data_IF_159564623959
#
_entry.id   IF_159564623959
#
_cell.length_a   1.000
_cell.length_b   1.000
_cell.length_c   1.000
_cell.angle_alpha   90.00
_cell.angle_beta   90.00
_cell.angle_gamma   90.00
#
_symmetry.space_group_name_H-M   'P 1'
#
loop_
_entity.id
_entity.type
_entity.pdbx_description
1 polymer ?
#
# COMPACT_ATOMS: atom_id res chain seq x y z
N UNK A 1 18.36 -33.99 25.04
CA UNK A 1 18.45 -32.91 23.83
C UNK A 1 17.19 -32.37 23.89
N UNK A 2 17.39 -31.29 23.76
CA UNK A 2 16.20 -29.98 23.79
C UNK A 2 15.65 -29.69 22.28
N UNK A 3 14.53 -30.50 21.96
CA UNK A 3 14.44 -29.49 20.46
C UNK A 3 14.94 -28.81 20.21
N UNK A 4 15.64 -28.16 19.34
CA UNK A 4 15.88 -26.97 19.02
C UNK A 4 14.75 -26.06 18.32
N UNK A 5 14.14 -25.04 18.53
CA UNK A 5 12.88 -24.50 17.96
C UNK A 5 13.18 -24.37 16.48
N UNK A 6 12.47 -25.43 15.51
CA UNK A 6 13.06 -25.24 14.34
C UNK A 6 12.15 -24.45 13.42
N UNK A 7 13.45 -23.74 12.65
CA UNK A 7 12.72 -22.21 12.41
C UNK A 7 11.51 -22.40 10.89
N UNK A 8 11.14 -23.82 10.82
CA UNK A 8 10.62 -23.47 9.81
C UNK A 8 9.10 -23.32 10.19
N UNK A 9 8.01 -23.40 11.11
CA UNK A 9 6.82 -22.63 11.01
C UNK A 9 6.95 -21.19 10.80
N UNK A 10 8.19 -20.68 11.29
CA UNK A 10 8.40 -18.89 11.27
C UNK A 10 8.45 -18.65 9.64
N UNK A 11 9.39 -19.58 9.28
CA UNK A 11 9.33 -19.57 7.61
C UNK A 11 8.66 -19.66 6.87
N UNK A 12 7.42 -21.15 7.18
CA UNK A 12 6.35 -21.14 6.31
C UNK A 12 5.18 -20.20 6.63
N UNK A 13 5.52 -19.27 7.85
CA UNK A 13 4.38 -18.45 8.01
C UNK A 13 4.66 -17.03 7.25
N UNK A 14 6.13 -16.88 6.87
CA UNK A 14 6.45 -15.58 6.36
C UNK A 14 6.62 -16.02 4.72
N UNK A 15 6.66 -17.11 4.82
CA UNK A 15 6.35 -17.31 2.69
C UNK A 15 5.03 -17.34 2.74
N UNK A 16 3.86 -17.85 3.51
CA UNK A 16 2.54 -17.23 3.13
C UNK A 16 2.46 -15.78 3.06
N UNK A 17 2.87 -14.64 4.16
CA UNK A 17 2.99 -13.59 4.20
C UNK A 17 3.13 -12.87 2.27
N UNK A 18 4.65 -13.21 2.24
CA UNK A 18 5.01 -13.12 1.11
C UNK A 18 3.97 -13.04 -0.17
N UNK A 19 3.99 -14.43 -0.04
CA UNK A 19 2.62 -15.12 -1.48
C UNK A 19 1.45 -13.85 -1.29
N UNK A 20 0.90 -13.95 -0.29
CA UNK A 20 -0.61 -12.77 0.11
C UNK A 20 -0.17 -11.50 -0.58
N UNK A 21 1.32 -10.96 -0.27
CA UNK A 21 1.30 -9.69 -0.87
C UNK A 21 1.97 -10.09 -2.26
N UNK A 22 2.24 -10.71 -2.98
CA UNK A 22 2.50 -11.05 -4.23
C UNK A 22 0.82 -11.42 -5.23
N UNK A 23 -0.36 -11.67 -4.50
CA UNK A 23 -1.32 -11.80 -4.71
C UNK A 23 -2.24 -10.21 -4.44
N UNK A 24 -1.74 -9.47 -3.83
CA UNK A 24 -2.28 -8.53 -3.49
C UNK A 24 -1.38 -7.24 -4.65
N UNK A 25 -0.78 -7.87 -5.68
CA UNK A 25 -0.28 -6.86 -6.76
C UNK A 25 -0.95 -6.71 -8.17
N UNK A 26 -2.01 -7.80 -7.88
CA UNK A 26 -3.21 -7.78 -8.91
C UNK A 26 -4.01 -6.03 -8.32
N UNK A 27 -4.22 -5.86 -7.61
CA UNK A 27 -5.25 -5.27 -6.95
C UNK A 27 -4.54 -3.62 -6.81
N UNK A 28 -3.19 -3.69 -6.61
CA UNK A 28 -2.50 -2.41 -6.42
C UNK A 28 -1.88 -1.99 -7.94
N UNK A 29 -1.77 -3.12 -8.89
CA UNK A 29 -1.93 -2.69 -10.37
C UNK A 29 -3.47 -1.94 -10.94
N UNK A 30 -4.39 -2.37 -10.61
CA UNK A 30 -5.69 -2.03 -11.43
C UNK A 30 -5.96 -1.19 -10.22
N UNK A 31 -5.48 -0.63 -8.27
CA UNK A 31 -5.63 0.73 -8.50
C UNK A 31 -5.13 1.90 -8.76
N UNK A 32 -3.49 1.69 -9.26
CA UNK A 32 -2.94 2.69 -9.96
C UNK A 32 -3.51 2.79 -11.36
N UNK A 33 -3.87 1.51 -12.00
CA UNK A 33 -4.26 2.28 -13.25
C UNK A 33 -5.72 3.11 -12.97
N UNK A 34 -6.26 2.65 -11.95
CA UNK A 34 -7.79 3.48 -12.22
C UNK A 34 -7.60 4.58 -11.23
N UNK A 35 -6.28 4.87 -10.79
CA UNK A 35 -6.49 6.53 -10.07
C UNK A 35 -5.49 7.65 -10.90
N UNK A 36 -4.85 6.57 -12.34
CA UNK A 36 -4.49 7.55 -13.34
C UNK A 36 -5.20 7.90 -14.43
N UNK A 37 -6.07 6.78 -14.76
CA UNK A 37 -7.62 7.06 -14.93
C UNK A 37 -8.63 8.28 -14.43
N UNK A 38 -8.32 8.47 -13.52
CA UNK A 38 -9.30 9.50 -12.46
C UNK A 38 -8.63 10.82 -12.09
N UNK A 39 -7.13 10.49 -12.32
CA UNK A 39 -6.48 11.60 -11.99
C UNK A 39 -6.52 12.72 -13.66
N UNK A 40 -6.75 13.85 -12.76
CA UNK A 40 -7.54 15.70 -13.58
C UNK A 40 -5.65 16.15 -13.68
N UNK A 41 -5.16 16.49 -14.67
CA UNK A 41 -3.94 17.54 -14.89
C UNK A 41 -4.67 18.90 -14.91
N UNK A 42 -5.76 18.90 -15.09
CA UNK A 42 -6.57 20.67 -14.97
C UNK A 42 -7.87 20.08 -14.64
N UNK A 43 -8.57 20.79 -13.66
CA UNK A 43 -9.67 20.12 -13.61
C UNK A 43 -10.89 21.75 -14.40
N UNK A 44 -10.12 23.28 -14.09
CA UNK A 44 -11.04 24.57 -14.31
C UNK A 44 -11.48 24.24 -15.83
N UNK A 45 -11.35 23.81 -16.64
CA UNK A 45 -11.22 23.97 -17.95
C UNK A 45 -12.52 22.81 -18.40
N UNK A 46 -13.25 21.66 -18.08
CA UNK A 46 -13.49 20.87 -18.16
C UNK A 46 -15.31 21.11 -17.98
N UNK A 47 -15.53 20.19 -19.10
CA UNK A 47 -17.02 20.60 -19.09
C UNK A 47 -18.03 19.91 -17.95
N UNK A 48 -19.07 20.29 -17.37
CA UNK A 48 -19.79 20.01 -16.50
C UNK A 48 -20.04 18.36 -17.42
N UNK A 49 -21.08 18.43 -18.22
CA UNK A 49 -21.47 17.23 -18.66
C UNK A 49 -19.96 16.13 -18.84
N UNK A 50 -18.88 16.46 -18.98
CA UNK A 50 -17.93 15.33 -19.09
C UNK A 50 -17.32 15.08 -17.97
N UNK A 51 -17.26 15.76 -16.87
CA UNK A 51 -17.06 15.52 -15.04
C UNK A 51 -18.38 14.91 -14.80
N UNK A 52 -19.43 15.07 -15.01
CA UNK A 52 -20.41 14.09 -14.44
C UNK A 52 -20.48 12.95 -15.13
N UNK A 53 -20.38 12.36 -16.49
CA UNK A 53 -20.81 11.41 -17.19
C UNK A 53 -19.33 10.30 -17.51
N UNK A 54 -18.33 11.20 -16.88
CA UNK A 54 -16.89 10.84 -16.86
C UNK A 54 -16.56 10.38 -16.35
N UNK A 55 -15.80 11.76 -15.63
CA UNK A 55 -15.24 11.79 -14.37
C UNK A 55 -15.82 11.43 -13.05
N UNK A 56 -16.76 11.43 -12.65
CA UNK A 56 -17.44 11.49 -11.39
C UNK A 56 -17.08 9.80 -10.78
N UNK A 57 -17.68 8.89 -12.51
CA UNK A 57 -18.09 7.38 -12.81
C UNK A 57 -16.14 7.14 -12.02
N UNK A 58 -15.37 7.82 -12.83
CA UNK A 58 -13.93 7.31 -12.83
C UNK A 58 -13.32 7.37 -10.89
N UNK A 59 -13.56 8.43 -10.41
CA UNK A 59 -13.21 8.77 -8.94
C UNK A 59 -13.55 7.85 -8.11
N UNK A 60 -14.59 7.52 -8.73
CA UNK A 60 -15.63 6.55 -7.88
C UNK A 60 -15.50 4.90 -7.73
N UNK A 61 -14.95 4.49 -8.82
CA UNK A 61 -14.19 3.53 -9.22
C UNK A 61 -12.91 3.36 -8.95
N UNK A 62 -12.24 4.41 -8.40
CA UNK A 62 -10.87 4.59 -7.87
C UNK A 62 -10.69 4.41 -6.54
N UNK A 63 -11.88 5.12 -6.25
CA UNK A 63 -11.70 4.96 -4.40
C UNK A 63 -12.47 4.14 -3.85
N UNK A 64 -13.05 2.93 -4.75
CA UNK A 64 -13.88 1.83 -4.23
C UNK A 64 -11.93 0.49 -4.66
N UNK A 65 -11.43 0.89 -5.80
CA UNK A 65 -10.17 0.16 -5.55
C UNK A 65 -9.26 0.34 -4.87
N UNK A 66 -8.94 1.73 -4.05
CA UNK A 66 -8.30 1.93 -3.19
C UNK A 66 -8.60 0.99 -1.70
N UNK A 67 -10.03 1.13 -1.74
CA UNK A 67 -10.71 0.47 -0.18
C UNK A 67 -10.52 -0.74 -0.38
N UNK A 68 -10.45 -1.51 -1.57
CA UNK A 68 -10.08 -2.75 -1.93
C UNK A 68 -8.65 -3.41 -1.84
N UNK A 69 -8.05 -2.57 -2.02
CA UNK A 69 -6.64 -2.76 -1.97
C UNK A 69 -6.15 -2.47 -0.47
N UNK A 70 -6.34 -1.21 0.50
CA UNK A 70 -6.10 -1.31 1.42
C UNK A 70 -6.84 -2.56 2.55
N UNK A 71 -8.19 -2.87 2.23
CA UNK A 71 -8.37 -4.48 2.95
C UNK A 71 -7.28 -5.36 2.84
N UNK A 72 -6.82 -5.65 1.54
CA UNK A 72 -6.23 -6.97 0.99
C UNK A 72 -5.12 -6.31 2.20
N UNK A 73 -4.51 -5.92 1.94
CA UNK A 73 -3.02 -5.36 3.11
C UNK A 73 -3.06 -4.95 4.22
N UNK A 74 -4.75 -4.70 5.05
CA UNK A 74 -5.08 -4.44 6.07
C UNK A 74 -5.06 -6.05 6.47
N UNK A 75 -5.55 -6.89 6.16
CA UNK A 75 -5.57 -8.80 6.49
C UNK A 75 -3.93 -9.06 6.62
N UNK A 76 -2.58 -8.93 5.61
CA UNK A 76 -1.89 -8.91 5.78
C UNK A 76 -1.12 -8.58 6.66
N UNK A 77 -1.43 -7.44 7.10
CA UNK A 77 -0.81 -7.22 8.55
C UNK A 77 -1.60 -7.50 9.99
N UNK A 78 -2.55 -8.13 9.88
CA UNK A 78 -3.26 -8.68 10.82
C UNK A 78 -2.35 -9.84 11.01
N UNK A 79 -2.32 -10.84 9.59
CA UNK A 79 -1.27 -11.79 10.15
C UNK A 79 -0.14 -11.89 10.76
N UNK A 80 0.74 -10.61 10.22
CA UNK A 80 2.17 -10.34 10.42
C UNK A 80 1.68 -10.24 12.13
N UNK A 81 0.39 -9.61 12.61
CA UNK A 81 1.13 -9.60 13.76
C UNK A 81 1.12 -10.81 15.08
N UNK A 82 0.32 -12.27 14.44
CA UNK A 82 0.24 -13.27 14.89
C UNK A 82 1.78 -13.44 14.48
N UNK A 83 2.67 -13.66 13.03
CA UNK A 83 4.16 -14.04 13.29
C UNK A 83 5.32 -13.28 14.12
N UNK A 84 4.69 -12.02 14.34
CA UNK A 84 5.38 -11.37 14.79
C UNK A 84 5.66 -12.16 16.22
N UNK A 85 5.02 -11.90 16.83
CA UNK A 85 4.97 -13.20 18.26
C UNK A 85 5.71 -14.22 18.03
N UNK A 86 5.19 -15.20 17.03
CA UNK A 86 5.95 -16.06 17.44
C UNK A 86 7.26 -16.40 17.11
N UNK A 87 8.04 -15.63 16.15
CA UNK A 87 9.83 -14.67 16.46
C UNK A 87 10.19 -14.45 17.19
N UNK A 88 9.16 -13.77 18.66
CA UNK A 88 10.11 -13.37 19.92
C UNK A 88 10.56 -14.86 21.19
N UNK A 89 9.71 -16.09 20.49
CA UNK A 89 10.10 -16.94 21.37
C UNK A 89 11.08 -17.81 20.53
N UNK A 90 12.14 -17.32 19.60
CA UNK A 90 13.04 -18.11 19.00
C UNK A 90 13.99 -18.05 19.90
N UNK A 91 15.01 -18.56 20.30
CA UNK A 91 15.98 -18.65 21.27
C UNK A 91 17.51 -18.86 20.57
N UNK A 92 17.40 -19.41 19.42
CA UNK A 92 18.66 -19.32 18.65
C UNK A 92 18.90 -17.96 18.25
N UNK A 93 20.22 -17.04 18.60
CA UNK A 93 20.34 -15.92 18.19
C UNK A 93 20.55 -15.59 16.55
N UNK A 94 21.11 -16.59 15.84
CA UNK A 94 21.73 -16.46 14.44
C UNK A 94 20.04 -16.87 13.48
N UNK A 95 18.92 -17.57 14.46
CA UNK A 95 17.58 -17.43 13.65
C UNK A 95 17.10 -16.46 14.16
N UNK A 96 16.62 -16.11 14.73
CA UNK A 96 15.96 -14.87 15.54
C UNK A 96 16.46 -13.15 15.14
N UNK A 97 17.61 -12.83 14.64
CA UNK A 97 18.12 -11.95 14.25
C UNK A 97 17.85 -11.56 12.55
N UNK A 98 17.75 -12.46 11.89
CA UNK A 98 16.98 -12.30 10.13
C UNK A 98 15.77 -12.64 10.01
N UNK A 99 14.73 -13.30 11.42
CA UNK A 99 13.40 -13.02 11.75
C UNK A 99 12.89 -12.16 11.75
N UNK A 100 13.46 -11.75 12.71
CA UNK A 100 13.06 -9.73 13.57
C UNK A 100 13.72 -8.62 11.91
N UNK A 101 14.69 -9.23 11.86
CA UNK A 101 14.91 -8.15 10.29
C UNK A 101 13.81 -7.68 9.41
N UNK A 102 13.48 -9.20 8.79
CA UNK A 102 12.60 -9.80 8.15
C UNK A 102 11.14 -8.61 8.34
N UNK A 103 10.54 -9.55 9.74
CA UNK A 103 9.47 -8.57 10.11
C UNK A 103 9.25 -7.38 10.44
N UNK A 104 10.59 -6.60 10.43
CA UNK A 104 10.59 -5.32 10.20
C UNK A 104 11.24 -4.38 8.72
N UNK A 105 11.64 -5.15 8.40
CA UNK A 105 11.44 -4.88 7.00
C UNK A 105 9.71 -5.10 6.12
N UNK A 106 9.53 -6.36 6.89
CA UNK A 106 7.83 -6.49 6.19
C UNK A 106 7.01 -5.41 6.52
N UNK A 107 6.63 -4.92 7.79
CA UNK A 107 5.79 -4.08 8.84
C UNK A 107 5.99 -3.04 7.83
N UNK A 108 7.23 -2.41 7.74
CA UNK A 108 7.50 -0.69 7.16
C UNK A 108 6.81 -0.98 5.87
N UNK A 109 7.42 -1.88 5.06
CA UNK A 109 6.71 -2.06 3.57
C UNK A 109 5.45 -2.09 3.80
N UNK A 110 4.57 -2.85 4.73
CA UNK A 110 3.00 -2.69 4.65
C UNK A 110 2.37 -0.95 5.03
N UNK A 111 3.17 -0.63 5.74
CA UNK A 111 2.80 0.94 6.27
C UNK A 111 3.02 1.83 5.67
N UNK A 112 3.92 1.21 4.60
CA UNK A 112 4.15 2.64 2.72
C UNK A 112 3.14 2.83 2.18
N UNK A 113 2.76 1.15 2.10
CA UNK A 113 1.69 0.94 0.99
C UNK A 113 0.23 1.69 1.62
N UNK A 114 0.05 1.07 2.66
CA UNK A 114 -1.11 1.74 3.16
C UNK A 114 -1.28 3.34 3.16
N UNK A 115 -0.09 3.95 3.61
CA UNK A 115 0.31 5.20 2.97
C UNK A 115 0.37 5.85 1.90
N UNK A 116 1.04 5.45 0.79
CA UNK A 116 0.91 5.36 -0.56
C UNK A 116 -0.81 5.31 -0.97
N UNK A 117 -1.77 4.28 -0.46
CA UNK A 117 -3.42 4.56 -0.69
C UNK A 117 -4.09 5.52 -0.07
N UNK A 118 -3.67 5.96 0.97
CA UNK A 118 -4.44 6.86 2.11
C UNK A 118 -4.13 8.19 1.07
N UNK A 119 -3.01 8.48 1.04
CA UNK A 119 -2.45 9.52 -0.20
C UNK A 119 -3.14 9.80 -1.27
N UNK A 120 -3.54 8.42 -1.97
CA UNK A 120 -4.07 8.56 -3.02
C UNK A 120 -5.77 8.73 -3.15
N UNK A 121 -6.61 8.62 -1.96
CA UNK A 121 -7.85 8.62 -1.09
C UNK A 121 -7.44 9.81 -1.26
N UNK A 122 -6.59 10.62 -0.53
CA UNK A 122 -7.13 11.91 -0.27
C UNK A 122 -6.96 12.87 -1.63
N UNK A 123 -5.63 12.61 -2.50
CA UNK A 123 -5.79 13.44 -3.95
C UNK A 123 -7.52 12.87 -4.58
N UNK A 124 -8.11 11.80 -4.89
CA UNK A 124 -9.37 11.78 -5.20
C UNK A 124 -10.51 12.76 -4.72
N UNK A 125 -10.32 12.55 -3.53
CA UNK A 125 -10.95 13.35 -2.35
C UNK A 125 -11.16 15.01 -3.06
N UNK A 126 -9.92 15.36 -2.78
CA UNK A 126 -9.38 17.33 -3.88
C UNK A 126 -10.04 17.20 -4.93
N UNK A 127 -9.92 16.27 -5.73
CA UNK A 127 -10.34 15.78 -6.90
C UNK A 127 -12.34 16.10 -7.24
N UNK A 128 -12.59 14.70 -6.23
CA UNK A 128 -14.16 14.87 -6.07
C UNK A 128 -14.65 16.25 -5.81
N UNK A 129 -14.34 17.24 -4.84
CA UNK A 129 -14.69 17.90 -4.33
C UNK A 129 -14.65 19.02 -5.05
N UNK A 130 -13.63 19.41 -5.95
CA UNK A 130 -13.27 20.43 -6.85
C UNK A 130 -14.47 20.18 -7.58
N UNK A 131 -14.44 18.56 -8.62
CA UNK A 131 -15.64 18.57 -9.76
C UNK A 131 -17.18 18.70 -9.29
N UNK A 132 -17.37 18.70 -7.70
CA UNK A 132 -18.67 19.18 -7.23
C UNK A 132 -18.77 20.51 -7.23
N UNK A 133 -17.97 21.27 -6.92
CA UNK A 133 -17.38 23.28 -7.32
C UNK A 133 -17.74 23.61 -8.44
N UNK A 134 -17.10 22.84 -9.50
CA UNK A 134 -17.53 23.36 -10.99
C UNK A 134 -18.67 23.32 -11.17
N UNK A 135 -19.38 21.57 -10.92
CA UNK A 135 -21.01 21.45 -11.12
C UNK A 135 -21.97 22.40 -10.86
N UNK A 136 -21.60 23.07 -8.88
CA UNK A 136 -22.36 23.65 -8.48
C UNK A 136 -22.10 25.27 -8.54
N UNK A 137 -21.12 25.68 -9.38
CA UNK A 137 -20.70 27.14 -9.78
C UNK A 137 -19.87 27.66 -8.84
N UNK A 138 -19.53 26.98 -7.49
CA UNK A 138 -19.12 27.24 -6.25
C UNK A 138 -17.44 27.67 -6.76
N UNK A 139 -16.53 28.41 -5.70
CA UNK A 139 -15.47 28.54 -6.18
C UNK A 139 -14.51 27.35 -5.63
N UNK A 140 -13.50 27.60 -6.62
CA UNK A 140 -12.94 26.16 -6.39
C UNK A 140 -12.19 26.20 -4.80
N UNK A 141 -12.00 24.96 -4.30
CA UNK A 141 -11.50 24.72 -3.12
C UNK A 141 -9.80 24.67 -3.69
N UNK A 142 -8.99 24.70 -2.94
CA UNK A 142 -7.30 24.80 -2.84
C UNK A 142 -6.95 23.93 -3.30
N UNK A 143 -6.45 23.92 -4.33
CA UNK A 143 -5.97 22.71 -4.70
C UNK A 143 -4.80 22.55 -4.46
N UNK A 144 -4.40 21.46 -3.72
CA UNK A 144 -3.16 21.02 -3.46
C UNK A 144 -2.46 19.39 -3.74
N UNK A 145 -3.61 19.05 -5.05
CA UNK A 145 -2.77 17.90 -6.14
C UNK A 145 -1.70 18.13 -6.15
N UNK A 146 -1.04 18.58 -6.78
CA UNK A 146 0.39 18.77 -6.79
C UNK A 146 1.61 18.34 -5.75
N UNK A 147 0.89 18.74 -4.30
CA UNK A 147 1.70 18.49 -3.60
C UNK A 147 1.59 17.00 -3.40
N UNK A 148 0.70 16.52 -3.27
CA UNK A 148 -0.07 15.35 -2.84
C UNK A 148 0.92 14.15 -3.88
N UNK A 149 0.87 14.88 -5.14
CA UNK A 149 1.93 13.98 -6.34
C UNK A 149 2.81 13.69 -5.85
N UNK A 150 3.79 15.13 -5.31
CA UNK A 150 5.26 14.79 -5.22
C UNK A 150 5.57 14.00 -3.67
N UNK A 151 4.59 14.07 -2.84
CA UNK A 151 4.26 13.19 -1.74
C UNK A 151 4.40 11.74 -1.93
N UNK A 152 3.37 11.15 -3.08
CA UNK A 152 2.88 9.79 -3.32
C UNK A 152 4.49 9.51 -4.29
N UNK A 153 4.83 10.01 -4.82
CA UNK A 153 5.94 10.14 -5.94
C UNK A 153 7.38 9.40 -4.99
N UNK A 154 7.29 9.78 -3.81
CA UNK A 154 8.38 10.17 -3.19
C UNK A 154 7.92 8.81 -2.43
N UNK A 155 6.76 8.37 -1.63
CA UNK A 155 6.84 7.05 -1.45
C UNK A 155 6.89 5.92 -1.68
N UNK A 156 6.61 6.28 -3.63
CA UNK A 156 6.55 5.07 -3.95
C UNK A 156 8.32 4.65 -4.45
N UNK A 157 8.73 6.20 -4.62
CA UNK A 157 10.60 5.40 -4.03
C UNK A 157 10.90 4.71 -2.94
N UNK A 158 10.63 5.69 -1.87
CA UNK A 158 10.80 4.80 -0.48
C UNK A 158 10.37 3.08 -0.31
N UNK A 159 9.03 2.82 -1.13
CA UNK A 159 8.35 1.70 -0.87
C UNK A 159 9.59 0.58 -1.93
N UNK A 160 9.89 1.13 -3.21
CA UNK A 160 10.75 0.53 -3.79
C UNK A 160 11.90 -0.13 -3.10
N UNK A 161 12.68 1.02 -2.44
CA UNK A 161 13.67 0.60 -1.69
C UNK A 161 13.40 -0.38 -0.21
N UNK A 162 11.78 -0.37 0.13
CA UNK A 162 11.82 -1.15 1.41
C UNK A 162 11.66 -2.33 0.27
N UNK A 163 11.05 -2.35 -0.72
CA UNK A 163 10.85 -3.99 -0.85
C UNK A 163 12.22 -4.64 -1.42
N UNK A 164 13.40 -3.82 -1.60
CA UNK A 164 14.57 -4.14 -2.04
C UNK A 164 15.17 -4.82 -0.18
N UNK A 165 14.78 -3.84 0.60
CA UNK A 165 15.50 -4.08 1.95
C UNK A 165 14.82 -5.77 2.54
N UNK A 166 13.51 -5.87 2.20
CA UNK A 166 12.53 -6.99 2.48
C UNK A 166 13.05 -8.11 1.59
N UNK A 167 13.32 -8.31 0.53
CA UNK A 167 13.60 -9.62 -0.29
C UNK A 167 15.32 -9.68 0.11
N UNK A 168 16.24 -8.58 0.24
CA UNK A 168 17.60 -9.08 1.23
C UNK A 168 17.19 -9.46 2.88
N UNK A 169 16.10 -9.21 3.63
CA UNK A 169 16.44 -9.96 4.69
C UNK A 169 15.62 -11.24 4.76
N UNK A 170 14.55 -10.93 3.71
CA UNK A 170 13.88 -12.53 3.49
C UNK A 170 14.94 -13.79 3.18
N UNK A 171 16.04 -13.10 1.87
CA UNK A 171 17.06 -14.24 1.62
C UNK A 171 17.77 -14.61 3.06
N UNK A 172 18.20 -13.68 3.82
CA UNK A 172 18.65 -13.92 5.09
C UNK A 172 18.02 -14.97 6.16
N UNK A 173 16.73 -15.14 5.77
CA UNK A 173 15.98 -15.81 6.97
C UNK A 173 15.94 -17.04 6.04
N UNK A 174 16.13 -18.16 4.71
CA UNK A 174 15.83 -18.33 3.85
C UNK A 174 17.69 -19.80 3.63
N UNK A 175 18.67 -18.14 5.04
CA UNK A 175 19.77 -19.14 4.33
C UNK A 175 20.16 -19.73 5.96
N UNK A 176 19.50 -19.26 7.03
CA UNK A 176 19.40 -20.11 8.27
C UNK A 176 19.32 -21.43 8.66
#
# INVERSE_FOLDING_TARGET
MKRESSIQPIVSSMNEMIQQENQNDMLLQKMAASVEEAKLKTISNQKVTDLEQNMIPKVNQAKSQITEYKKAVESVKEKFQQVKQQATTLKDPSIQKPAQQFLTDFETSIQTELSIATKYEQLLQNQSEAIQAIIKSNPLPTDNSDQLVTEIDQLVSLFQEQVAKLNASYQKVLSV
#
